data_IF_497259907233
#
_entry.id   IF_497259907233
#
_cell.length_a   1.000
_cell.length_b   1.000
_cell.length_c   1.000
_cell.angle_alpha   90.00
_cell.angle_beta   90.00
_cell.angle_gamma   90.00
#
_symmetry.space_group_name_H-M   'P 1'
#
loop_
_entity.id
_entity.type
_entity.pdbx_description
1 polymer ?
#
# COMPACT_ATOMS: atom_id res chain seq x y z
N UNK A 1 8.97 -25.67 -12.65
CA UNK A 1 9.80 -25.21 -12.04
C UNK A 1 9.52 -25.69 -10.57
N UNK A 2 10.45 -26.17 -10.11
CA UNK A 2 10.84 -26.78 -8.64
C UNK A 2 11.55 -25.65 -7.89
N UNK A 3 11.06 -24.60 -7.46
CA UNK A 3 10.78 -23.29 -6.85
C UNK A 3 10.58 -23.89 -5.44
N UNK A 4 11.98 -23.91 -4.64
CA UNK A 4 12.25 -23.72 -2.99
C UNK A 4 10.96 -22.60 -2.56
N UNK A 5 10.10 -23.03 -1.92
CA UNK A 5 9.10 -21.72 -1.03
C UNK A 5 9.10 -21.52 0.83
N UNK A 6 9.65 -20.71 0.85
CA UNK A 6 9.12 -20.14 2.31
C UNK A 6 8.41 -19.16 2.90
N UNK A 7 7.74 -19.55 4.14
CA UNK A 7 6.71 -18.47 4.38
C UNK A 7 7.85 -17.69 5.44
N UNK A 8 7.75 -16.36 5.42
CA UNK A 8 7.92 -15.54 6.75
C UNK A 8 6.56 -14.29 6.80
N UNK A 9 6.23 -14.34 7.91
CA UNK A 9 5.70 -13.41 8.50
C UNK A 9 6.06 -12.67 10.19
N UNK A 10 5.70 -11.65 9.94
CA UNK A 10 5.64 -10.30 11.54
C UNK A 10 4.11 -10.05 12.22
N UNK A 11 4.25 -9.44 13.10
CA UNK A 11 3.07 -9.48 13.86
C UNK A 11 1.87 -8.14 12.43
N UNK A 12 0.99 -7.60 12.61
CA UNK A 12 0.01 -6.87 12.11
C UNK A 12 0.05 -6.07 12.43
N UNK A 13 0.18 -4.52 11.69
CA UNK A 13 0.21 -3.46 12.69
C UNK A 13 1.49 -2.17 11.99
N UNK A 14 1.00 -1.21 11.95
CA UNK A 14 2.37 -0.07 11.94
C UNK A 14 3.54 -0.53 12.48
N UNK A 15 3.00 -0.65 13.91
CA UNK A 15 4.17 -0.71 15.01
C UNK A 15 5.47 -1.83 14.61
N UNK A 16 4.81 -2.78 13.66
CA UNK A 16 6.21 -3.63 12.86
C UNK A 16 6.82 -3.04 11.71
N UNK A 17 6.52 -2.15 10.95
CA UNK A 17 7.38 -1.27 10.12
C UNK A 17 8.17 -0.69 10.80
N UNK A 18 9.62 -1.93 11.33
CA UNK A 18 10.75 -1.16 11.70
C UNK A 18 11.63 -1.44 11.27
N UNK A 19 12.96 -0.95 11.55
CA UNK A 19 14.36 -1.14 11.08
C UNK A 19 14.67 -3.46 11.54
N UNK A 20 14.12 -3.09 12.54
CA UNK A 20 14.36 -4.41 13.78
C UNK A 20 13.84 -5.87 12.78
N UNK A 21 12.48 -5.42 12.46
CA UNK A 21 11.38 -6.84 11.59
C UNK A 21 12.08 -6.78 10.24
N UNK A 22 12.58 -5.33 9.70
CA UNK A 22 13.20 -5.49 8.00
C UNK A 22 14.63 -6.09 8.74
N UNK A 23 15.83 -6.53 9.53
CA UNK A 23 16.36 -7.05 10.13
C UNK A 23 16.64 -8.16 10.46
N UNK A 24 15.02 -8.76 10.55
CA UNK A 24 14.97 -10.24 11.05
C UNK A 24 14.44 -10.72 9.62
N UNK A 25 13.75 -10.05 8.83
CA UNK A 25 13.57 -10.68 7.65
C UNK A 25 14.82 -10.82 6.88
N UNK A 26 15.50 -10.08 6.17
CA UNK A 26 17.02 -10.36 5.84
C UNK A 26 17.47 -11.50 6.60
N UNK A 27 17.83 -12.01 8.02
CA UNK A 27 18.79 -12.63 8.26
C UNK A 27 18.06 -14.10 7.75
N UNK A 28 16.36 -13.48 8.42
CA UNK A 28 15.95 -15.25 7.21
C UNK A 28 15.94 -15.32 6.62
N UNK A 29 16.66 -14.55 5.11
CA UNK A 29 16.70 -14.84 3.77
C UNK A 29 17.94 -15.72 3.56
N UNK A 30 19.13 -15.08 4.66
CA UNK A 30 20.10 -15.30 4.54
C UNK A 30 20.48 -16.86 4.70
N UNK A 31 19.89 -16.50 6.14
CA UNK A 31 19.33 -18.01 6.66
C UNK A 31 19.00 -19.74 5.41
N UNK A 32 18.13 -18.90 4.78
CA UNK A 32 17.41 -19.71 3.70
C UNK A 32 18.16 -19.98 2.31
N UNK A 33 19.67 -19.52 2.48
CA UNK A 33 20.20 -19.07 1.09
C UNK A 33 19.67 -19.02 -0.48
N UNK A 34 18.87 -17.56 -0.14
CA UNK A 34 18.48 -16.45 -0.96
C UNK A 34 19.03 -16.06 -2.05
N UNK A 35 19.40 -15.95 -3.34
CA UNK A 35 20.63 -15.46 -3.61
C UNK A 35 19.54 -14.25 -4.74
N UNK A 36 20.53 -13.48 -5.44
CA UNK A 36 19.68 -13.35 -6.44
C UNK A 36 18.52 -13.24 -7.52
N UNK A 37 18.41 -14.82 -7.32
CA UNK A 37 17.12 -15.04 -8.04
C UNK A 37 15.91 -15.41 -7.52
N UNK A 38 15.84 -14.82 -6.33
CA UNK A 38 14.76 -15.51 -5.14
C UNK A 38 13.75 -13.91 -5.59
N UNK A 39 12.67 -14.54 -5.63
CA UNK A 39 11.53 -13.65 -5.86
C UNK A 39 10.86 -13.15 -4.65
N UNK A 40 10.57 -11.83 -4.09
CA UNK A 40 9.58 -12.09 -3.08
C UNK A 40 7.95 -11.94 -3.11
N UNK A 41 7.46 -12.23 -2.62
CA UNK A 41 5.94 -12.13 -2.55
C UNK A 41 5.32 -11.58 -1.53
N UNK A 42 5.25 -10.23 -1.63
CA UNK A 42 4.11 -9.25 -0.38
C UNK A 42 3.39 -9.56 -0.90
N UNK A 43 2.50 -10.64 0.37
CA UNK A 43 1.21 -11.04 0.49
C UNK A 43 0.61 -10.41 1.86
N UNK A 44 -0.43 -9.33 1.71
CA UNK A 44 -0.44 -8.36 3.04
C UNK A 44 -1.16 -7.09 2.70
N UNK A 45 -1.27 -6.18 3.82
CA UNK A 45 -1.49 -4.96 3.99
C UNK A 45 -0.14 -4.25 3.00
N UNK A 46 -0.43 -2.65 3.19
CA UNK A 46 0.00 -1.83 3.05
C UNK A 46 1.77 -1.98 3.70
N UNK A 47 1.62 -2.21 4.70
CA UNK A 47 2.81 -2.18 5.39
C UNK A 47 3.61 -3.65 5.05
N UNK A 48 3.05 -4.80 4.76
CA UNK A 48 3.28 -5.82 4.26
C UNK A 48 4.32 -5.24 3.16
N UNK A 49 3.40 -4.75 1.85
CA UNK A 49 3.65 -4.14 0.66
C UNK A 49 5.09 -2.96 1.31
N UNK A 50 4.82 -2.47 1.83
CA UNK A 50 5.73 -1.30 2.15
C UNK A 50 7.59 -1.79 2.82
N UNK A 51 7.37 -2.91 3.77
CA UNK A 51 8.61 -3.61 4.36
C UNK A 51 8.91 -4.32 3.31
N UNK A 52 8.30 -5.40 2.93
CA UNK A 52 8.40 -6.50 1.52
C UNK A 52 9.52 -5.67 0.36
N UNK A 53 8.81 -4.47 0.18
CA UNK A 53 9.36 -3.60 -0.95
C UNK A 53 10.80 -2.86 -0.85
N UNK A 54 10.86 -2.48 0.23
CA UNK A 54 12.32 -2.05 0.71
C UNK A 54 13.02 -3.28 1.38
N UNK A 55 13.02 -4.42 1.85
CA UNK A 55 13.76 -5.67 1.59
C UNK A 55 13.87 -6.00 -0.03
N UNK A 56 13.23 -5.91 -0.57
CA UNK A 56 14.02 -6.30 -1.95
C UNK A 56 14.37 -5.40 -2.46
N UNK A 57 14.24 -3.78 -1.99
CA UNK A 57 15.34 -2.74 -2.63
C UNK A 57 16.59 -3.26 -2.05
N UNK A 58 16.89 -3.28 -0.89
CA UNK A 58 18.06 -3.31 -0.27
C UNK A 58 19.09 -4.98 -0.16
N UNK A 59 18.28 -5.78 -0.15
CA UNK A 59 18.77 -7.19 -0.13
C UNK A 59 19.41 -7.51 -1.30
N UNK A 60 20.69 -7.99 -1.16
CA UNK A 60 21.88 -8.09 -2.10
C UNK A 60 22.09 -7.16 -3.35
N UNK A 61 21.35 -5.89 -3.00
CA UNK A 61 21.70 -4.62 -3.95
C UNK A 61 20.77 -4.67 -4.60
N UNK A 62 19.10 -5.26 -4.41
CA UNK A 62 17.76 -5.42 -5.47
C UNK A 62 17.39 -6.55 -5.90
N UNK A 63 16.50 -7.17 -5.24
CA UNK A 63 16.13 -8.79 -6.28
C UNK A 63 14.24 -8.20 -6.34
N UNK A 64 13.86 -8.79 -7.66
CA UNK A 64 12.47 -8.96 -7.54
C UNK A 64 11.52 -9.03 -6.90
N UNK A 65 10.17 -8.12 -6.67
CA UNK A 65 9.34 -8.79 -5.56
C UNK A 65 7.98 -8.37 -6.43
N UNK A 66 6.96 -9.39 -5.91
CA UNK A 66 5.56 -9.02 -6.29
C UNK A 66 4.56 -8.29 -5.55
N UNK A 67 3.51 -7.59 -5.55
CA UNK A 67 2.51 -7.29 -4.17
C UNK A 67 1.11 -8.37 -4.66
N UNK A 68 0.77 -8.77 -3.62
CA UNK A 68 -1.04 -9.12 -3.64
C UNK A 68 -0.80 -8.38 -2.06
N UNK A 69 -1.86 -7.41 -2.64
CA UNK A 69 -2.37 -6.18 -1.43
C UNK A 69 -3.42 -6.87 -0.79
N UNK A 70 -3.97 -7.34 0.24
CA UNK A 70 -5.08 -7.40 1.21
C UNK A 70 -6.13 -6.69 1.40
N UNK A 71 -5.98 -5.74 1.35
CA UNK A 71 -6.23 -4.53 1.82
C UNK A 71 -6.90 -3.88 0.80
N UNK A 72 -8.15 -2.67 1.00
CA UNK A 72 -8.67 -1.85 0.02
C UNK A 72 -7.65 -0.68 -0.06
N UNK A 73 -6.72 -0.17 0.91
CA UNK A 73 -5.71 0.62 0.24
C UNK A 73 -4.44 0.18 -0.30
N UNK A 74 -4.19 -1.11 0.20
CA UNK A 74 -3.26 -1.37 -0.22
C UNK A 74 -3.46 -1.56 -1.74
N UNK A 75 -4.71 -1.48 -2.45
CA UNK A 75 -5.46 -2.71 -3.38
C UNK A 75 -5.01 -1.32 -4.45
N UNK A 76 -5.40 0.63 -3.83
CA UNK A 76 -5.83 1.46 -4.72
C UNK A 76 -4.92 2.49 -4.51
N UNK A 77 -3.90 1.99 -3.40
CA UNK A 77 -3.08 3.37 -3.18
C UNK A 77 -1.31 2.59 -2.52
N UNK A 78 -1.13 2.02 -2.70
CA UNK A 78 0.35 1.82 -0.96
C UNK A 78 0.67 0.66 -1.92
N UNK A 79 0.33 -0.50 -2.92
CA UNK A 79 1.20 -1.20 -3.80
C UNK A 79 1.43 -1.14 -5.12
N UNK A 80 0.68 0.53 -5.53
CA UNK A 80 1.45 1.49 -6.90
C UNK A 80 2.35 2.48 -6.55
N UNK A 81 3.23 2.76 -7.41
CA UNK A 81 4.20 3.94 -7.33
C UNK A 81 5.56 3.84 -6.55
N UNK A 82 6.12 2.55 -5.97
CA UNK A 82 6.91 1.98 -5.73
C UNK A 82 7.72 2.53 -4.28
N UNK A 83 7.08 3.62 -4.03
CA UNK A 83 7.07 3.75 -2.42
C UNK A 83 7.47 3.06 -1.29
N UNK A 84 8.24 2.31 -0.79
CA UNK A 84 8.65 1.41 -0.06
C UNK A 84 9.42 1.81 1.21
N UNK A 85 9.25 1.33 2.29
CA UNK A 85 9.85 2.00 3.26
C UNK A 85 9.34 1.55 4.68
N UNK A 86 10.29 2.22 5.81
CA UNK A 86 10.00 1.94 7.47
C UNK A 86 9.95 2.85 8.11
N UNK A 87 9.44 2.88 9.43
CA UNK A 87 9.14 3.55 10.19
C UNK A 87 10.35 4.17 11.07
N UNK A 88 10.58 5.55 11.86
CA UNK A 88 11.13 5.68 12.68
C UNK A 88 10.72 5.99 14.48
N UNK A 89 11.53 5.95 15.05
CA UNK A 89 10.61 6.22 16.45
C UNK A 89 9.84 7.26 16.46
N UNK A 90 10.57 8.79 15.26
CA UNK A 90 9.83 9.91 15.19
C UNK A 90 9.12 10.26 14.18
N UNK A 91 9.39 9.80 13.44
CA UNK A 91 8.65 10.03 11.77
C UNK A 91 8.18 8.54 10.75
N UNK A 92 6.85 8.56 10.50
CA UNK A 92 6.68 7.52 9.22
C UNK A 92 7.45 8.03 7.94
N UNK A 93 7.47 6.34 7.47
CA UNK A 93 8.15 6.45 5.84
C UNK A 93 9.58 7.33 5.84
N UNK A 94 10.42 7.77 6.55
CA UNK A 94 11.05 8.75 6.08
C UNK A 94 12.28 7.66 5.70
N UNK A 95 12.91 6.53 6.11
CA UNK A 95 13.67 5.37 5.22
C UNK A 95 13.13 4.41 4.62
N UNK A 96 13.38 4.55 3.10
CA UNK A 96 12.97 3.80 2.30
C UNK A 96 13.73 3.50 1.06
N UNK A 97 13.06 3.48 0.05
CA UNK A 97 13.60 3.42 -1.12
C UNK A 97 12.37 3.00 -2.19
N UNK A 98 12.27 3.70 -3.39
CA UNK A 98 11.80 3.99 -4.61
C UNK A 98 12.18 1.90 -5.25
N UNK A 99 11.29 1.47 -5.12
CA UNK A 99 11.36 0.28 -5.51
C UNK A 99 10.14 -0.33 -6.15
N UNK A 100 10.03 -0.54 -7.98
CA UNK A 100 8.79 -0.83 -8.14
C UNK A 100 8.62 -2.38 -8.05
N UNK A 101 7.28 -2.93 -8.02
CA UNK A 101 7.25 -4.31 -8.15
C UNK A 101 6.92 -4.60 -9.31
N UNK A 102 7.01 -6.12 -9.78
CA UNK A 102 7.30 -6.63 -11.25
C UNK A 102 5.68 -6.49 -11.41
N UNK A 103 5.07 -6.89 -10.92
CA UNK A 103 3.27 -7.04 -10.88
C UNK A 103 2.81 -6.74 -9.64
N UNK A 104 1.45 -6.68 -9.88
CA UNK A 104 0.47 -6.32 -8.68
C UNK A 104 -0.60 -7.07 -9.39
N UNK A 105 -0.93 -8.25 -8.13
CA UNK A 105 -2.03 -9.21 -8.19
C UNK A 105 -3.21 -8.97 -7.89
N UNK A 106 -4.29 -8.36 -8.07
CA UNK A 106 -5.23 -7.95 -7.39
C UNK A 106 -6.05 -8.44 -7.20
N UNK A 107 -6.93 -9.71 -5.97
CA UNK A 107 -7.54 -10.05 -5.75
C UNK A 107 -8.65 -9.83 -4.62
N UNK A 108 -9.80 -9.71 -5.52
CA UNK A 108 -10.94 -8.66 -5.18
C UNK A 108 -12.00 -9.98 -3.67
N UNK A 109 -11.33 -11.36 -3.95
CA UNK A 109 -11.75 -12.06 -2.59
C UNK A 109 -11.29 -11.93 -1.16
N UNK A 110 -9.80 -11.15 -1.44
CA UNK A 110 -9.49 -10.88 -0.10
C UNK A 110 -10.47 -9.77 0.77
N UNK A 111 -11.43 -9.01 0.11
CA UNK A 111 -12.24 -7.87 0.07
C UNK A 111 -13.82 -8.51 0.80
N UNK A 112 -14.11 -9.77 0.82
CA UNK A 112 -14.85 -10.14 1.09
C UNK A 112 -15.34 -10.16 3.08
N UNK A 113 -13.70 -10.69 3.20
CA UNK A 113 -13.66 -10.90 4.93
C UNK A 113 -13.00 -9.69 5.56
N UNK A 114 -12.15 -8.67 4.77
CA UNK A 114 -12.14 -7.32 5.21
C UNK A 114 -12.89 -6.70 6.40
N UNK A 115 -12.60 -6.07 7.10
CA UNK A 115 -13.51 -5.44 8.13
C UNK A 115 -13.57 -4.20 7.32
N UNK A 116 -14.77 -3.96 7.91
CA UNK A 116 -15.83 -2.66 7.21
C UNK A 116 -14.49 -1.49 7.28
N UNK A 117 -14.48 -0.92 8.43
CA UNK A 117 -13.36 0.25 8.70
C UNK A 117 -11.93 0.04 7.65
N UNK A 118 -11.53 -1.28 7.64
CA UNK A 118 -11.21 -1.16 6.44
C UNK A 118 -11.02 -1.12 5.09
N UNK A 119 -12.06 -1.33 4.76
CA UNK A 119 -12.99 -0.70 3.21
C UNK A 119 -12.71 0.49 3.12
N UNK A 120 -13.93 1.44 4.47
CA UNK A 120 -13.69 2.60 4.47
C UNK A 120 -12.83 3.54 4.68
N UNK A 121 -11.66 2.82 5.25
CA UNK A 121 -10.23 3.22 5.25
C UNK A 121 -9.37 3.39 3.77
N UNK A 122 -9.64 2.36 2.93
CA UNK A 122 -8.96 2.58 1.16
C UNK A 122 -10.00 3.59 0.69
N UNK A 123 -11.47 3.47 0.78
CA UNK A 123 -12.40 4.49 -0.17
C UNK A 123 -12.10 5.61 0.48
N UNK A 124 -12.01 6.08 1.78
CA UNK A 124 -11.34 7.62 1.95
C UNK A 124 -10.49 7.82 0.89
N UNK A 125 -9.29 6.78 0.29
CA UNK A 125 -8.25 7.34 0.04
C UNK A 125 -8.66 7.68 -1.97
N UNK A 126 -9.31 6.93 -1.85
CA UNK A 126 -10.42 6.89 -3.73
C UNK A 126 -10.89 8.19 -3.91
N UNK A 127 -11.79 8.52 -3.10
CA UNK A 127 -12.91 9.56 -2.86
C UNK A 127 -11.42 10.94 -3.17
N UNK A 128 -10.17 10.67 -2.03
CA UNK A 128 -9.24 12.05 -2.67
C UNK A 128 -8.76 12.19 -3.31
N UNK A 129 -8.36 10.96 -4.66
CA UNK A 129 -7.85 11.09 -6.23
C UNK A 129 -9.11 11.58 -6.77
N UNK A 130 -10.03 11.10 -6.34
CA UNK A 130 -11.18 11.73 -7.54
C UNK A 130 -10.90 13.16 -7.42
N UNK A 131 -11.17 13.35 -6.03
CA UNK A 131 -11.52 14.91 -5.95
C UNK A 131 -10.47 16.11 -6.60
N UNK A 132 -9.45 15.43 -6.86
CA UNK A 132 -8.40 16.19 -7.14
C UNK A 132 -7.96 15.79 -8.80
N UNK A 133 -8.57 15.36 -9.59
CA UNK A 133 -8.19 14.32 -10.82
C UNK A 133 -9.86 13.88 -11.71
N UNK A 134 -11.11 13.45 -11.42
CA UNK A 134 -12.25 12.83 -11.90
C UNK A 134 -13.19 12.81 -11.16
N UNK A 135 -13.89 13.77 -11.30
CA UNK A 135 -15.17 14.50 -10.86
C UNK A 135 -16.12 13.35 -11.05
N UNK A 136 -16.28 12.79 -12.34
CA UNK A 136 -17.10 11.34 -12.17
C UNK A 136 -17.02 10.66 -11.53
N UNK A 137 -16.05 9.79 -11.11
CA UNK A 137 -15.60 9.07 -9.78
C UNK A 137 -16.13 9.49 -8.29
N UNK A 138 -15.84 11.02 -8.72
CA UNK A 138 -15.94 11.30 -7.24
C UNK A 138 -17.70 10.89 -7.13
N UNK A 139 -18.54 11.62 -8.07
CA UNK A 139 -19.75 11.06 -8.01
C UNK A 139 -20.45 9.90 -7.50
N UNK A 140 -19.82 9.05 -8.54
CA UNK A 140 -20.18 7.49 -8.60
C UNK A 140 -19.90 7.23 -7.02
N UNK A 141 -18.36 7.18 -6.43
CA UNK A 141 -18.37 6.90 -5.13
C UNK A 141 -19.26 7.39 -3.62
N UNK A 142 -19.17 8.80 -3.78
CA UNK A 142 -20.38 9.26 -3.19
C UNK A 142 -21.97 8.85 -3.50
N UNK A 143 -22.48 8.49 -4.51
CA UNK A 143 -23.54 7.72 -5.12
C UNK A 143 -23.67 6.60 -4.09
N UNK A 144 -22.68 6.05 -4.38
CA UNK A 144 -22.32 4.19 -4.35
C UNK A 144 -21.82 3.98 -2.73
N UNK A 145 -21.93 4.84 -1.86
CA UNK A 145 -21.18 4.40 -0.70
C UNK A 145 -21.77 3.48 0.23
N UNK A 146 -23.25 3.45 0.24
CA UNK A 146 -24.30 1.93 0.59
C UNK A 146 -23.26 0.78 0.33
N UNK A 147 -23.38 0.83 -1.23
CA UNK A 147 -22.82 -0.51 -1.73
C UNK A 147 -21.24 -0.23 -1.34
N UNK A 148 -20.78 0.34 -1.35
CA UNK A 148 -19.09 0.19 -0.72
C UNK A 148 -19.00 -0.77 0.47
N UNK A 149 -20.07 0.21 1.86
CA UNK A 149 -20.46 -0.71 2.83
C UNK A 149 -20.84 -2.01 2.95
N UNK A 150 -21.65 -2.50 1.95
CA UNK A 150 -22.02 -3.58 1.58
C UNK A 150 -20.96 -4.72 1.05
N UNK A 151 -19.74 -4.27 0.86
CA UNK A 151 -18.95 -4.92 -0.21
C UNK A 151 -19.52 -5.37 -1.28
N UNK A 152 -20.35 -4.72 -2.28
CA UNK A 152 -20.18 -5.13 -3.79
C UNK A 152 -19.18 -4.86 -4.68
N UNK A 153 -18.59 -5.85 -5.18
CA UNK A 153 -17.85 -6.50 -5.45
C UNK A 153 -17.78 -5.82 -7.07
N UNK A 154 -19.12 -5.33 -7.65
CA UNK A 154 -19.28 -5.04 -8.97
C UNK A 154 -18.61 -3.43 -8.72
N UNK A 155 -19.00 -2.81 -7.36
CA UNK A 155 -19.00 -1.28 -7.16
C UNK A 155 -17.32 -1.24 -7.19
N UNK A 156 -17.15 -2.00 -6.00
CA UNK A 156 -15.93 -2.13 -5.63
C UNK A 156 -14.22 -1.88 -6.62
N UNK A 157 -14.82 -3.28 -7.86
CA UNK A 157 -14.18 -3.48 -8.74
C UNK A 157 -14.04 -2.40 -9.47
N UNK A 158 -15.14 -1.47 -9.42
CA UNK A 158 -14.95 -0.25 -10.78
C UNK A 158 -14.18 0.75 -10.19
N UNK A 159 -14.23 0.95 -8.78
CA UNK A 159 -13.94 1.85 -8.10
C UNK A 159 -12.15 1.77 -7.72
N UNK A 160 -11.42 0.81 -7.85
CA UNK A 160 -10.39 0.11 -7.94
C UNK A 160 -9.80 0.20 -8.88
N UNK A 161 -10.43 0.23 -10.10
CA UNK A 161 -9.91 0.27 -11.50
C UNK A 161 -9.75 1.57 -11.41
N UNK A 162 -10.36 2.20 -11.54
CA UNK A 162 -10.23 3.76 -11.70
C UNK A 162 -9.36 4.69 -10.77
N UNK A 163 -9.64 4.03 -9.40
CA UNK A 163 -8.63 4.95 -8.76
C UNK A 163 -7.19 4.61 -9.21
N UNK A 164 -6.83 3.24 -9.55
CA UNK A 164 -5.42 2.93 -10.19
C UNK A 164 -4.93 2.88 -11.60
N UNK A 165 -5.96 3.62 -12.34
CA UNK A 165 -6.03 4.68 -13.83
C UNK A 165 -5.28 5.96 -13.26
N UNK A 166 -5.93 6.37 -12.18
CA UNK A 166 -5.89 8.09 -11.77
C UNK A 166 -4.60 7.87 -10.86
N UNK A 167 -4.09 7.03 -10.03
CA UNK A 167 -3.00 6.87 -9.49
C UNK A 167 -1.59 6.59 -10.67
N UNK A 168 -1.99 5.55 -11.23
CA UNK A 168 -0.81 4.73 -12.56
C UNK A 168 -0.18 5.89 -13.59
N UNK A 169 -1.23 7.10 -14.40
CA UNK A 169 -1.12 8.31 -14.91
C UNK A 169 -0.25 9.33 -13.96
N UNK A 170 -0.58 9.67 -12.59
CA UNK A 170 0.35 10.67 -11.80
C UNK A 170 1.78 10.00 -11.70
N UNK A 171 2.04 8.61 -11.60
CA UNK A 171 3.07 8.11 -11.15
C UNK A 171 4.02 7.93 -12.46
N UNK A 172 3.38 7.51 -13.24
CA UNK A 172 3.85 7.63 -14.82
C UNK A 172 4.76 8.92 -15.16
N UNK A 173 4.37 9.96 -14.59
CA UNK A 173 4.61 11.32 -15.01
C UNK A 173 6.00 12.12 -14.05
N UNK A 174 5.87 11.46 -12.91
CA UNK A 174 6.90 11.65 -11.66
C UNK A 174 6.98 10.77 -10.64
N UNK A 175 7.45 9.70 -11.35
CA UNK A 175 8.17 8.40 -10.12
C UNK A 175 8.74 8.84 -8.91
N UNK A 176 9.42 10.05 -8.76
CA UNK A 176 10.02 10.41 -7.44
C UNK A 176 8.98 11.49 -6.68
N UNK A 177 8.40 11.57 -7.04
CA UNK A 177 7.52 13.19 -6.18
C UNK A 177 7.98 14.20 -6.28
N UNK A 178 9.05 14.79 -7.45
CA UNK A 178 9.44 15.92 -7.13
C UNK A 178 8.48 16.86 -7.66
N UNK A 179 7.31 17.16 -8.72
CA UNK A 179 6.17 17.71 -9.08
C UNK A 179 4.98 17.35 -8.85
N UNK A 180 4.09 16.83 -10.13
CA UNK A 180 2.73 16.21 -10.19
C UNK A 180 2.57 15.41 -9.28
N UNK A 181 3.12 14.48 -8.84
CA UNK A 181 2.99 13.36 -7.80
C UNK A 181 2.66 13.77 -6.49
N UNK A 182 2.87 15.13 -5.70
CA UNK A 182 2.79 15.99 -4.80
C UNK A 182 1.03 16.30 -4.53
N UNK A 183 0.04 16.03 -5.76
CA UNK A 183 -1.59 16.33 -6.03
C UNK A 183 -1.79 14.90 -5.28
N UNK A 184 -1.37 13.78 -4.74
CA UNK A 184 -1.33 12.72 -4.10
C UNK A 184 -1.77 13.05 -2.52
N UNK A 185 -1.16 13.69 -2.14
CA UNK A 185 -0.62 14.47 -1.09
C UNK A 185 -1.75 15.33 -0.37
N UNK A 186 -2.86 15.49 -1.55
CA UNK A 186 -3.71 16.52 -0.68
C UNK A 186 -4.48 15.63 0.76
N UNK A 187 -5.09 16.57 1.60
CA UNK A 187 -5.09 16.47 2.60
C UNK A 187 -4.39 15.43 3.73
N UNK A 188 -3.17 15.33 3.50
CA UNK A 188 -2.03 14.44 3.80
C UNK A 188 -1.46 15.37 5.07
N UNK A 189 -1.37 16.74 4.96
CA UNK A 189 -0.70 17.69 6.18
C UNK A 189 -1.24 17.60 7.15
N UNK A 190 -2.57 17.86 7.03
CA UNK A 190 -3.81 17.86 8.35
C UNK A 190 -4.40 16.12 9.13
N UNK A 191 -3.93 15.35 7.77
CA UNK A 191 -4.28 13.88 8.08
C UNK A 191 -3.20 12.95 8.83
N UNK A 192 -1.69 13.63 8.59
CA UNK A 192 -0.76 13.04 9.13
C UNK A 192 -0.47 13.67 10.18
N UNK A 193 -0.91 14.81 11.16
CA UNK A 193 -1.39 15.31 12.47
C UNK A 193 -2.06 14.81 12.90
N UNK A 194 -3.26 14.55 12.85
CA UNK A 194 -4.50 14.27 13.07
C UNK A 194 -4.11 12.22 13.58
N UNK A 195 -3.54 11.78 12.81
CA UNK A 195 -2.90 10.33 12.86
C UNK A 195 -2.06 10.55 14.15
N UNK A 196 -0.89 11.10 13.99
CA UNK A 196 -0.06 11.46 15.13
C UNK A 196 -0.91 12.17 16.42
N UNK A 197 -1.62 13.08 16.66
CA UNK A 197 -2.64 13.45 17.78
C UNK A 197 -3.27 12.06 18.38
N UNK A 198 -3.79 11.37 17.52
CA UNK A 198 -3.88 9.98 18.29
C UNK A 198 -3.71 9.02 18.24
N UNK A 199 -2.21 9.12 18.08
CA UNK A 199 -1.53 8.14 18.65
C UNK A 199 -1.45 7.18 17.75
N UNK A 200 -2.04 7.64 16.23
CA UNK A 200 -2.29 6.81 15.44
C UNK A 200 -3.52 5.26 15.52
N UNK A 201 -3.89 5.75 16.13
CA UNK A 201 -5.71 4.75 16.43
C UNK A 201 -6.45 5.28 15.17
N UNK A 202 -6.15 6.53 14.84
CA UNK A 202 -6.99 7.42 13.79
C UNK A 202 -6.34 6.39 12.17
N UNK A 203 -7.41 5.55 11.77
CA UNK A 203 -6.94 5.00 10.68
C UNK A 203 -6.57 6.01 9.33
N UNK A 204 -5.43 6.12 8.42
CA UNK A 204 -5.09 6.89 7.43
C UNK A 204 -5.99 7.55 6.48
N UNK A 205 -6.91 6.73 6.00
CA UNK A 205 -8.23 7.35 5.25
C UNK A 205 -8.98 7.74 5.86
N UNK A 206 -9.65 7.67 7.09
CA UNK A 206 -10.02 8.74 7.63
C UNK A 206 -9.67 9.63 8.09
N UNK A 207 -8.41 9.87 8.40
CA UNK A 207 -7.72 11.07 8.57
C UNK A 207 -7.35 12.50 7.71
N UNK A 208 -7.30 11.76 6.37
CA UNK A 208 -6.91 12.61 5.14
C UNK A 208 -8.12 12.42 3.98
N UNK A 209 -9.32 11.70 4.25
CA UNK A 209 -10.42 11.94 3.72
C UNK A 209 -11.79 12.45 4.21
#
# INVERSE_FOLDING_TARGET
>A
YNARTFLLSFPAGETSKTQKIKTFLEEQMLKNNCGRDTLIIALGGGVVGDMAGFVAATYMRGIPYVQVPTTLLAMVDSSLGGKTGIDTAQWKNMIGAFWQPKKIFIDLDFIKNLPLEQILNGYFEIVKMSITSNKKLFYFAEKNLRAVQAKNVAVLKHLIIEGLKIKARIVEKDEKENDDRMILNFGHTIGHTLEKLSNYQLMHGYAVG
#
